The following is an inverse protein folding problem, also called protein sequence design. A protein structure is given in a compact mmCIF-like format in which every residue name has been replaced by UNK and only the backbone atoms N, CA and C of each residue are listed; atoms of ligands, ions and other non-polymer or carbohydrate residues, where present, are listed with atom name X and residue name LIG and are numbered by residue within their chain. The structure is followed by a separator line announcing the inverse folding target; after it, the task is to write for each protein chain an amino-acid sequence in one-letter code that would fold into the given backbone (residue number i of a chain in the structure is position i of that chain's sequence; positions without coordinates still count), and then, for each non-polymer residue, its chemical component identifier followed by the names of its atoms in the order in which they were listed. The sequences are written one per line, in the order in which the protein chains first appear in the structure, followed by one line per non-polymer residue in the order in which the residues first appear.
data_IF_302131341853
#
_entry.id   IF_302131341853
#
_cell.length_a   1.000
_cell.length_b   1.000
_cell.length_c   1.000
_cell.angle_alpha   90.00
_cell.angle_beta   90.00
_cell.angle_gamma   90.00
#
_symmetry.space_group_name_H-M   'P 1'
#
loop_
_entity.id
_entity.type
_entity.pdbx_description
1 polymer ?
#
# COMPACT_ATOMS: atom_id res chain seq x y z
N UNK A 1 23.00 -23.08 -19.56
CA UNK A 1 22.75 -22.34 -18.17
C UNK A 1 21.63 -21.21 -18.49
N UNK A 2 20.82 -21.30 -18.55
CA UNK A 2 19.98 -20.13 -18.96
C UNK A 2 19.97 -19.30 -17.62
N UNK A 3 19.96 -17.83 -17.82
CA UNK A 3 20.16 -16.79 -16.80
C UNK A 3 19.22 -16.52 -15.94
N UNK A 4 17.97 -17.46 -16.20
CA UNK A 4 16.68 -17.75 -14.63
C UNK A 4 17.09 -18.64 -14.07
N UNK A 5 18.32 -19.70 -14.26
CA UNK A 5 18.94 -20.75 -13.42
C UNK A 5 19.94 -20.40 -12.40
N UNK A 6 20.37 -19.00 -12.53
CA UNK A 6 21.34 -17.73 -11.88
C UNK A 6 20.93 -17.12 -10.33
N UNK A 7 19.69 -16.59 -11.09
CA UNK A 7 19.26 -15.39 -10.76
C UNK A 7 18.14 -16.05 -9.90
N UNK A 8 17.79 -15.60 -8.71
CA UNK A 8 16.77 -16.11 -8.12
C UNK A 8 15.17 -15.11 -8.51
N UNK A 9 14.26 -15.96 -8.07
CA UNK A 9 12.77 -14.50 -8.44
C UNK A 9 12.91 -13.68 -7.76
N UNK A 10 13.21 -13.38 -6.36
CA UNK A 10 13.45 -12.23 -5.39
C UNK A 10 14.39 -11.35 -6.50
N UNK A 11 15.43 -11.37 -6.44
CA UNK A 11 16.34 -10.84 -7.52
C UNK A 11 16.10 -9.90 -8.90
N UNK A 12 15.00 -10.94 -9.49
CA UNK A 12 14.43 -10.46 -10.82
C UNK A 12 13.57 -9.60 -10.14
N UNK A 13 12.78 -9.83 -9.37
CA UNK A 13 11.39 -8.60 -9.34
C UNK A 13 12.42 -7.74 -8.86
N UNK A 14 13.05 -7.45 -7.81
CA UNK A 14 13.97 -6.42 -7.11
C UNK A 14 14.55 -5.73 -8.47
N UNK A 15 15.08 -6.02 -9.59
CA UNK A 15 15.93 -5.37 -10.66
C UNK A 15 14.50 -5.10 -11.91
N UNK A 16 13.54 -5.71 -11.80
CA UNK A 16 12.34 -5.50 -12.66
C UNK A 16 11.24 -3.96 -12.21
N UNK A 17 11.40 -4.30 -10.71
CA UNK A 17 10.87 -2.74 -9.87
C UNK A 17 11.72 -1.84 -9.75
N UNK A 18 12.89 -1.71 -9.20
CA UNK A 18 14.00 -0.79 -9.58
C UNK A 18 13.76 -0.21 -11.05
N UNK A 19 13.80 -0.80 -12.10
CA UNK A 19 13.47 -0.01 -13.26
C UNK A 19 12.39 0.43 -13.56
N UNK A 20 11.11 -0.27 -13.44
CA UNK A 20 10.12 0.62 -12.81
C UNK A 20 9.78 2.09 -12.55
N UNK A 21 10.65 2.07 -11.17
CA UNK A 21 10.75 3.16 -10.33
C UNK A 21 11.26 4.50 -10.89
N UNK A 22 12.30 3.92 -11.33
CA UNK A 22 13.76 4.68 -11.97
C UNK A 22 12.25 5.14 -13.66
N UNK A 23 12.23 4.32 -14.47
CA UNK A 23 11.07 5.24 -15.34
C UNK A 23 9.75 5.86 -15.09
N UNK A 24 9.47 5.70 -13.76
CA UNK A 24 8.32 6.59 -13.42
C UNK A 24 9.21 7.90 -12.97
N UNK A 25 10.00 7.83 -12.36
CA UNK A 25 10.44 9.06 -11.93
C UNK A 25 10.77 10.05 -13.69
N UNK A 26 11.28 9.82 -14.66
CA UNK A 26 11.62 9.97 -15.96
C UNK A 26 10.39 10.91 -16.90
N UNK A 27 9.09 9.71 -16.70
CA UNK A 27 7.71 10.24 -16.96
C UNK A 27 7.21 11.54 -15.83
N UNK A 28 7.59 11.42 -14.90
CA UNK A 28 6.86 12.54 -13.94
C UNK A 28 7.37 13.71 -14.20
N UNK A 29 9.01 13.61 -14.58
CA UNK A 29 10.13 14.78 -14.70
C UNK A 29 9.21 15.26 -16.01
N UNK A 30 9.29 14.69 -17.19
CA UNK A 30 8.57 15.38 -18.39
C UNK A 30 6.92 15.45 -18.52
N UNK A 31 6.10 15.14 -17.61
CA UNK A 31 4.83 15.62 -17.50
C UNK A 31 4.90 17.13 -16.51
N UNK A 32 5.85 17.01 -15.58
CA UNK A 32 5.81 18.39 -14.75
C UNK A 32 6.60 19.50 -15.55
N UNK A 33 7.55 19.17 -16.50
CA UNK A 33 8.60 20.15 -17.31
C UNK A 33 7.14 20.56 -18.10
N UNK A 34 6.22 19.74 -19.29
CA UNK A 34 5.09 20.21 -19.78
C UNK A 34 4.15 20.66 -19.27
N UNK A 35 3.94 20.59 -17.69
CA UNK A 35 2.84 21.37 -17.50
C UNK A 35 3.27 22.28 -16.77
N UNK A 36 4.49 23.06 -16.93
CA UNK A 36 5.17 23.95 -16.32
C UNK A 36 5.55 24.97 -17.71
N UNK A 37 5.39 24.13 -19.10
CA UNK A 37 5.90 25.08 -20.30
C UNK A 37 4.43 25.67 -20.49
N UNK A 38 3.18 24.89 -21.14
CA UNK A 38 1.82 25.13 -21.14
C UNK A 38 1.12 25.63 -20.19
N UNK A 39 1.79 26.01 -18.92
CA UNK A 39 0.83 26.39 -17.55
C UNK A 39 -0.75 25.31 -17.44
N UNK A 40 -0.53 23.90 -17.71
CA UNK A 40 -1.82 23.08 -17.49
C UNK A 40 -1.88 21.99 -17.31
N UNK A 41 -2.24 20.97 -17.17
CA UNK A 41 -2.81 19.13 -17.35
C UNK A 41 -2.21 19.18 -19.10
N UNK A 42 -2.05 17.74 -18.87
CA UNK A 42 -2.17 16.95 -20.15
C UNK A 42 -3.73 17.05 -20.59
N UNK A 43 -4.10 16.58 -19.88
CA UNK A 43 -6.09 16.66 -20.18
C UNK A 43 -6.47 17.61 -20.48
N UNK A 44 -5.95 19.48 -20.03
CA UNK A 44 -6.54 20.32 -20.68
C UNK A 44 -5.74 21.09 -21.55
N UNK A 45 -4.61 20.38 -22.12
CA UNK A 45 -4.35 20.07 -23.40
C UNK A 45 -4.98 20.26 -24.20
N UNK A 46 -5.13 18.78 -24.36
CA UNK A 46 -5.56 17.89 -25.07
C UNK A 46 -7.25 18.89 -25.12
N UNK A 47 -8.24 19.42 -24.14
CA UNK A 47 -9.09 19.98 -24.52
C UNK A 47 -9.36 20.77 -25.42
N UNK A 48 -8.33 21.90 -25.10
CA UNK A 48 -7.81 23.11 -25.51
C UNK A 48 -7.51 23.04 -26.99
N UNK A 49 -6.83 21.75 -27.36
CA UNK A 49 -6.82 21.46 -28.56
C UNK A 49 -5.55 22.37 -28.86
N UNK A 50 -4.62 22.10 -28.08
CA UNK A 50 -3.56 23.32 -28.02
C UNK A 50 -3.06 23.41 -29.15
N UNK A 51 -2.44 22.21 -29.79
CA UNK A 51 -1.53 21.75 -31.24
C UNK A 51 -2.81 22.62 -32.41
N UNK A 52 -3.38 22.96 -32.55
CA UNK A 52 -4.07 23.48 -33.46
C UNK A 52 -3.92 25.26 -33.03
N UNK A 53 -4.44 25.53 -31.69
CA UNK A 53 -4.40 26.68 -31.67
C UNK A 53 -3.08 27.26 -31.55
N UNK A 54 -2.05 26.82 -31.76
CA UNK A 54 -0.53 27.09 -31.71
C UNK A 54 -0.37 26.69 -33.05
N UNK A 55 -0.98 26.73 -34.40
CA UNK A 55 -0.80 26.31 -35.56
C UNK A 55 -0.12 25.05 -35.86
N UNK A 56 -0.16 24.31 -35.36
CA UNK A 56 0.40 22.52 -36.01
C UNK A 56 1.86 22.65 -36.08
N UNK A 57 2.68 24.15 -35.23
CA UNK A 57 4.03 23.29 -35.28
C UNK A 57 4.61 22.27 -34.92
N UNK A 58 5.86 21.76 -35.74
CA UNK A 58 6.08 20.79 -35.14
C UNK A 58 6.73 20.24 -34.10
N UNK A 59 7.42 21.49 -32.99
CA UNK A 59 7.16 21.75 -31.69
C UNK A 59 5.87 21.37 -30.78
N UNK A 60 4.93 21.81 -30.87
CA UNK A 60 3.70 21.65 -30.23
C UNK A 60 3.35 20.25 -30.44
N UNK A 61 3.74 19.34 -31.54
CA UNK A 61 3.25 18.53 -31.76
C UNK A 61 4.01 17.67 -31.33
N UNK A 62 5.32 17.85 -31.55
CA UNK A 62 6.37 16.91 -30.99
C UNK A 62 5.80 16.56 -29.20
N UNK A 63 5.94 17.57 -28.41
CA UNK A 63 5.47 18.20 -27.03
C UNK A 63 4.38 17.37 -26.85
N UNK A 64 3.07 17.46 -27.27
CA UNK A 64 2.49 16.52 -27.35
C UNK A 64 2.39 15.29 -27.14
N UNK A 65 3.12 14.41 -28.44
CA UNK A 65 3.15 13.31 -28.20
C UNK A 65 4.24 12.53 -26.98
N UNK A 66 5.08 13.55 -26.70
CA UNK A 66 6.03 13.13 -25.46
C UNK A 66 5.29 13.25 -24.18
N UNK A 67 4.65 13.98 -24.35
CA UNK A 67 3.23 14.06 -23.24
C UNK A 67 2.54 13.00 -22.91
N UNK A 68 1.60 12.68 -24.32
CA UNK A 68 0.89 11.70 -23.90
C UNK A 68 1.76 10.45 -23.85
N UNK A 69 3.21 10.26 -23.91
CA UNK A 69 4.23 8.84 -24.05
C UNK A 69 4.37 9.04 -22.79
N UNK A 70 4.49 9.68 -21.71
CA UNK A 70 4.85 10.27 -20.43
C UNK A 70 3.52 9.64 -19.56
N UNK A 71 2.68 10.29 -19.49
CA UNK A 71 1.09 10.40 -18.92
C UNK A 71 0.72 8.82 -19.24
N UNK A 72 0.75 8.28 -20.29
CA UNK A 72 0.09 6.81 -20.80
C UNK A 72 1.58 5.55 -20.01
N UNK A 73 2.86 6.35 -19.99
CA UNK A 73 3.84 5.39 -19.54
C UNK A 73 3.63 5.32 -17.85
N UNK A 74 3.16 6.52 -16.98
CA UNK A 74 3.27 6.49 -15.53
C UNK A 74 1.91 5.86 -15.05
N UNK A 75 0.74 5.99 -15.90
CA UNK A 75 -0.40 4.96 -15.65
C UNK A 75 -0.18 3.64 -15.73
N UNK A 76 0.62 2.78 -16.73
CA UNK A 76 1.25 1.93 -17.18
C UNK A 76 2.08 1.29 -16.05
N UNK A 77 3.08 2.03 -15.61
CA UNK A 77 4.10 1.75 -14.85
C UNK A 77 3.53 1.51 -13.23
N UNK A 78 2.49 2.75 -13.16
CA UNK A 78 2.07 2.61 -12.01
C UNK A 78 1.10 1.04 -11.20
N UNK A 79 0.37 0.82 -12.50
CA UNK A 79 -0.65 -0.41 -12.38
C UNK A 79 0.44 -1.62 -12.36
N UNK A 80 1.75 -1.63 -13.24
CA UNK A 80 2.81 -2.91 -13.32
C UNK A 80 3.31 -2.92 -11.61
N UNK A 81 3.68 -1.71 -11.22
CA UNK A 81 3.94 -1.84 -9.68
C UNK A 81 2.99 -2.19 -8.42
N UNK A 82 2.29 -1.66 -8.23
CA UNK A 82 0.93 -2.07 -7.82
C UNK A 82 0.61 -3.42 -7.56
N UNK A 83 1.42 -4.50 -8.71
CA UNK A 83 0.93 -5.62 -9.00
C UNK A 83 2.16 -6.54 -8.43
N UNK A 84 3.48 -5.55 -8.71
CA UNK A 84 4.66 -6.83 -8.22
C UNK A 84 4.93 -6.15 -6.77
N UNK A 85 4.49 -4.74 -6.00
CA UNK A 85 4.98 -4.94 -4.43
C UNK A 85 4.31 -5.83 -3.65
N UNK A 86 3.39 -6.40 -3.81
CA UNK A 86 2.52 -7.09 -2.93
C UNK A 86 3.12 -8.72 -3.26
N UNK A 87 3.54 -8.73 -4.03
CA UNK A 87 4.14 -10.44 -4.75
C UNK A 87 5.81 -9.90 -3.90
N UNK A 88 6.36 -9.18 -3.83
CA UNK A 88 7.57 -9.10 -3.00
C UNK A 88 7.20 -8.95 -0.90
N UNK A 89 6.03 -9.09 -0.91
CA UNK A 89 5.82 -9.05 0.56
C UNK A 89 6.20 -10.42 1.33
N UNK A 90 6.83 -10.69 2.24
CA UNK A 90 7.13 -12.39 2.51
C UNK A 90 6.68 -12.08 4.23
N UNK A 91 5.77 -13.13 4.15
CA UNK A 91 5.60 -13.32 5.58
C UNK A 91 6.39 -12.82 6.80
N UNK A 92 7.72 -13.50 6.50
CA UNK A 92 9.14 -13.23 7.28
C UNK A 92 9.38 -11.84 7.36
N UNK A 93 9.00 -10.99 6.66
CA UNK A 93 8.73 -9.15 7.06
C UNK A 93 8.01 -8.84 7.92
N UNK A 94 6.71 -9.32 7.92
CA UNK A 94 5.78 -9.02 8.47
C UNK A 94 6.01 -9.39 9.90
N UNK A 95 6.35 -10.90 10.26
CA UNK A 95 6.78 -11.45 11.23
C UNK A 95 7.93 -10.29 11.94
N UNK A 96 8.72 -10.11 11.36
CA UNK A 96 9.80 -9.09 11.71
C UNK A 96 9.36 -7.94 12.44
N UNK A 97 8.39 -7.21 12.05
CA UNK A 97 7.81 -6.19 11.93
C UNK A 97 6.53 -6.15 13.22
N UNK A 98 6.07 -7.37 13.08
CA UNK A 98 5.15 -7.61 14.61
C UNK A 98 6.23 -7.74 15.53
N UNK A 99 7.61 -8.43 15.60
CA UNK A 99 8.71 -8.42 16.94
C UNK A 99 9.08 -6.95 17.29
N UNK A 100 9.06 -6.23 16.28
CA UNK A 100 9.42 -4.64 16.56
C UNK A 100 8.84 -4.09 17.18
N UNK A 101 7.78 -4.30 16.64
CA UNK A 101 6.45 -3.37 17.30
C UNK A 101 6.43 -3.92 18.90
N UNK A 102 6.17 -5.74 19.08
CA UNK A 102 5.98 -5.75 20.32
C UNK A 102 7.35 -5.00 21.52
N UNK A 103 8.38 -5.35 20.94
CA UNK A 103 9.58 -4.43 21.85
C UNK A 103 9.41 -3.16 21.87
N UNK A 104 9.16 -2.18 20.96
CA UNK A 104 8.96 -0.66 21.28
C UNK A 104 7.75 -0.79 22.17
N UNK A 105 6.29 -1.29 22.21
CA UNK A 105 5.27 -1.01 22.65
C UNK A 105 5.53 -1.96 24.01
N UNK A 106 6.58 -3.18 24.25
CA UNK A 106 6.62 -3.84 25.63
C UNK A 106 5.05 -5.04 25.41
N UNK A 107 4.45 -5.31 24.49
CA UNK A 107 3.65 -6.24 23.78
C UNK A 107 4.45 -7.66 23.80
N UNK A 108 3.34 -8.89 23.81
CA UNK A 108 3.54 -10.10 23.77
C UNK A 108 3.01 -10.54 22.88
N UNK A 109 3.88 -11.58 22.00
CA UNK A 109 3.16 -12.24 21.16
C UNK A 109 2.65 -13.57 21.42
N UNK A 110 0.93 -13.76 21.74
CA UNK A 110 0.17 -14.68 22.45
C UNK A 110 -0.15 -15.81 21.30
N UNK A 111 -0.16 -15.79 20.10
CA UNK A 111 -0.03 -16.27 19.16
C UNK A 111 0.41 -16.04 18.03
N UNK A 112 1.09 -17.85 17.25
CA UNK A 112 1.88 -17.07 16.06
C UNK A 112 1.80 -18.09 15.19
N UNK A 113 1.16 -17.84 14.10
CA UNK A 113 0.63 -19.09 13.14
C UNK A 113 0.57 -18.87 11.55
N UNK A 114 1.74 -19.46 10.56
CA UNK A 114 2.22 -18.95 9.32
C UNK A 114 2.21 -19.97 8.67
N UNK A 115 1.92 -19.71 7.56
CA UNK A 115 2.39 -20.45 5.89
C UNK A 115 3.26 -19.35 5.24
N UNK A 116 3.56 -19.55 4.02
CA UNK A 116 4.61 -18.62 2.88
C UNK A 116 3.16 -17.51 2.45
N UNK A 117 1.76 -18.05 2.67
CA UNK A 117 1.09 -17.45 2.14
C UNK A 117 0.37 -16.22 2.99
N UNK A 118 0.08 -16.90 4.66
CA UNK A 118 -1.40 -16.63 5.14
C UNK A 118 -0.35 -16.19 6.47
N UNK A 119 -0.47 -15.19 7.34
CA UNK A 119 0.04 -15.21 8.67
C UNK A 119 -1.75 -15.15 9.96
N UNK A 120 -1.24 -15.62 10.65
CA UNK A 120 -2.22 -15.25 12.34
C UNK A 120 -1.55 -14.66 13.33
N UNK A 121 -1.40 -13.41 13.66
CA UNK A 121 -0.86 -12.94 15.08
C UNK A 121 -1.91 -12.68 15.68
N UNK A 122 -1.75 -12.79 17.43
CA UNK A 122 -2.20 -11.64 18.48
C UNK A 122 -0.82 -11.65 19.17
N UNK A 123 -1.16 -10.52 19.15
CA UNK A 123 -0.16 -9.28 19.97
C UNK A 123 -0.77 -8.43 21.09
N UNK A 124 -0.36 -8.51 22.39
CA UNK A 124 -0.79 -8.02 23.58
C UNK A 124 -0.44 -8.08 24.64
N UNK A 125 -1.25 -7.84 25.79
CA UNK A 125 -0.49 -7.70 27.32
C UNK A 125 -1.08 -8.62 27.61
N UNK A 126 -2.02 -9.49 27.18
CA UNK A 126 -2.14 -10.85 27.67
C UNK A 126 -3.61 -11.56 26.97
N UNK A 127 -4.10 -12.79 27.18
CA UNK A 127 -5.47 -13.40 26.31
C UNK A 127 -6.29 -12.72 26.14
N UNK A 128 -7.02 -11.81 27.31
CA UNK A 128 -7.67 -11.23 27.50
C UNK A 128 -8.09 -9.96 26.20
N UNK A 129 -6.58 -9.00 26.44
CA UNK A 129 -6.54 -7.67 25.76
C UNK A 129 -5.67 -8.07 24.62
N UNK A 130 -5.71 -7.97 22.91
CA UNK A 130 -4.79 -8.35 22.28
C UNK A 130 -5.43 -8.05 20.90
N UNK A 131 -4.47 -7.14 19.80
CA UNK A 131 -4.78 -6.90 18.49
C UNK A 131 -4.71 -8.56 17.47
N UNK A 132 -5.50 -8.73 17.32
CA UNK A 132 -5.74 -10.06 16.40
C UNK A 132 -5.01 -9.48 14.79
N UNK A 133 -4.07 -9.82 14.37
CA UNK A 133 -3.86 -10.12 12.91
C UNK A 133 -3.83 -10.94 12.20
N UNK A 134 -4.46 -10.60 10.92
CA UNK A 134 -4.73 -11.77 9.50
C UNK A 134 -4.51 -11.11 8.25
N UNK A 135 -3.05 -12.19 8.00
CA UNK A 135 -2.53 -11.64 6.75
C UNK A 135 -2.84 -12.94 5.57
N UNK A 136 -3.32 -12.21 4.25
CA UNK A 136 -2.84 -12.82 3.36
C UNK A 136 -2.60 -12.49 1.98
N UNK A 137 -1.42 -12.44 1.76
CA UNK A 137 -0.50 -11.75 0.97
C UNK A 137 -1.27 -12.29 -0.75
N UNK A 138 -1.87 -13.35 -1.02
CA UNK A 138 -2.26 -13.40 -2.29
C UNK A 138 -3.35 -13.09 -2.84
N UNK A 139 -4.50 -12.39 -1.70
CA UNK A 139 -5.29 -11.62 -1.52
C UNK A 139 -4.98 -10.09 -1.41
N UNK A 140 -4.33 -9.99 -0.85
CA UNK A 140 -3.59 -8.21 -0.62
C UNK A 140 -4.49 -7.97 0.34
N UNK A 141 -4.81 -9.15 1.52
CA UNK A 141 -5.57 -8.45 2.50
C UNK A 141 -4.79 -8.63 4.08
N UNK A 142 -4.93 -7.15 4.86
CA UNK A 142 -4.54 -7.36 5.85
C UNK A 142 -5.51 -6.74 6.87
N UNK A 143 -6.26 -7.70 8.18
CA UNK A 143 -7.05 -7.57 8.71
C UNK A 143 -6.71 -7.63 9.95
N UNK A 144 -7.12 -6.59 10.71
CA UNK A 144 -6.91 -6.24 12.22
C UNK A 144 -7.90 -6.10 13.15
N UNK A 145 -8.02 -6.60 14.02
CA UNK A 145 -9.21 -6.50 15.26
C UNK A 145 -8.28 -5.82 16.78
N UNK A 146 -8.94 -5.29 17.44
CA UNK A 146 -8.31 -5.23 19.19
C UNK A 146 -9.56 -5.90 20.10
N UNK A 147 -8.87 -7.06 20.05
CA UNK A 147 -9.75 -8.14 21.28
C UNK A 147 -10.03 -8.07 22.67
N UNK A 148 -10.92 -7.31 23.43
CA UNK A 148 -11.52 -7.22 24.68
C UNK A 148 -12.42 -8.38 25.18
N UNK A 149 -11.46 -8.98 26.29
CA UNK A 149 -12.63 -10.09 26.94
C UNK A 149 -13.12 -11.15 25.97
N UNK A 150 -12.61 -11.19 24.69
CA UNK A 150 -13.21 -12.00 23.65
C UNK A 150 -14.26 -11.06 22.76
N UNK A 151 -14.31 -9.71 23.01
CA UNK A 151 -15.59 -9.05 21.62
C UNK A 151 -14.46 -7.81 21.16
N UNK A 152 -14.56 -7.93 19.88
CA UNK A 152 -13.94 -7.32 19.07
C UNK A 152 -14.62 -5.53 19.32
N UNK A 153 -13.83 -4.55 19.85
CA UNK A 153 -14.09 -3.41 20.25
C UNK A 153 -13.55 -2.30 19.08
N UNK A 154 -12.24 -2.68 18.16
CA UNK A 154 -12.16 -1.84 17.45
C UNK A 154 -11.75 -2.78 16.14
N UNK A 155 -11.52 -2.48 14.70
CA UNK A 155 -11.05 -3.01 13.92
C UNK A 155 -10.62 -2.37 12.24
N UNK A 156 -10.20 -3.32 11.28
CA UNK A 156 -9.98 -2.79 10.28
C UNK A 156 -9.61 -3.92 9.33
N UNK A 157 -10.83 -4.09 8.58
CA UNK A 157 -11.23 -5.32 7.52
C UNK A 157 -10.74 -4.93 6.07
N UNK A 158 -10.97 -5.67 5.64
CA UNK A 158 -10.98 -5.86 3.96
C UNK A 158 -11.85 -6.46 2.98
N UNK A 159 -12.84 -6.23 2.25
CA UNK A 159 -14.09 -7.01 2.34
C UNK A 159 -14.17 -6.41 0.65
N UNK A 160 -14.76 -6.88 0.03
CA UNK A 160 -14.95 -6.38 -1.27
C UNK A 160 -13.77 -6.09 -2.21
N UNK A 161 -12.73 -5.71 -1.47
CA UNK A 161 -11.33 -5.20 -2.12
C UNK A 161 -11.53 -3.91 -2.08
N UNK A 162 -12.38 -3.72 -0.71
CA UNK A 162 -12.04 -2.32 -0.30
C UNK A 162 -12.08 -2.52 1.82
N UNK A 163 -11.11 -1.39 2.07
CA UNK A 163 -10.94 -1.03 3.63
C UNK A 163 -11.90 -0.93 4.33
N UNK A 164 -12.57 -1.43 5.49
CA UNK A 164 -13.48 -0.56 6.57
C UNK A 164 -12.75 -0.63 7.18
N UNK A 165 -13.23 0.22 8.29
CA UNK A 165 -13.27 0.38 9.77
C UNK A 165 -14.39 0.23 10.73
N UNK A 166 -14.11 -0.71 11.77
CA UNK A 166 -15.21 -0.89 12.43
C UNK A 166 -14.91 0.54 13.75
N UNK A 167 -14.95 1.08 14.14
CA UNK A 167 -14.95 2.19 14.61
C UNK A 167 -15.13 1.64 16.40
N UNK A 168 -14.22 1.95 17.01
CA UNK A 168 -14.52 1.89 18.88
C UNK A 168 -16.23 2.56 19.42
N UNK A 169 -16.20 3.61 18.97
CA UNK A 169 -17.76 3.95 19.70
C UNK A 169 -19.08 2.76 18.96
N UNK A 170 -18.75 2.19 17.56
CA UNK A 170 -19.69 1.45 17.34
C UNK A 170 -19.37 0.02 16.35
N UNK A 171 -18.43 -0.74 16.96
CA UNK A 171 -17.67 -1.65 16.26
C UNK A 171 -18.65 -2.60 15.30
N UNK A 172 -20.21 -2.54 15.09
CA UNK A 172 -21.19 -2.89 14.01
C UNK A 172 -21.30 -2.04 12.99
N UNK A 173 -20.45 -0.76 12.83
CA UNK A 173 -20.60 -0.04 11.89
C UNK A 173 -19.16 -0.33 11.03
N UNK A 174 -19.52 -0.31 9.79
CA UNK A 174 -18.76 -0.03 8.59
C UNK A 174 -18.33 1.36 7.93
N UNK A 175 -16.70 2.19 8.15
CA UNK A 175 -16.76 3.09 7.22
C UNK A 175 -15.64 3.26 6.53
N UNK A 176 -15.90 3.39 5.36
CA UNK A 176 -14.94 3.63 4.60
C UNK A 176 -13.33 3.99 4.84
N UNK A 177 -12.80 3.29 4.69
CA UNK A 177 -10.95 3.90 4.68
C UNK A 177 -10.23 3.35 3.83
N UNK A 178 -8.56 3.97 3.74
CA UNK A 178 -7.55 3.20 3.53
C UNK A 178 -7.06 1.96 4.09
N UNK A 179 -5.87 1.81 3.49
CA UNK A 179 -5.01 0.58 3.90
C UNK A 179 -4.57 1.69 5.46
N UNK A 180 -4.71 0.29 6.66
CA UNK A 180 -3.71 0.89 7.61
C UNK A 180 -2.74 0.34 8.34
N UNK A 181 -1.60 0.75 8.09
CA UNK A 181 -0.06 -0.23 8.61
C UNK A 181 -0.54 -0.50 9.90
N UNK A 182 0.40 -1.74 10.19
CA UNK A 182 0.07 -2.72 11.63
C UNK A 182 0.16 -1.88 12.64
N UNK A 183 1.40 -1.04 12.59
CA UNK A 183 1.56 -0.28 13.94
C UNK A 183 0.61 0.76 14.19
N UNK A 184 0.16 1.58 12.83
CA UNK A 184 -0.55 2.79 13.40
C UNK A 184 -2.06 2.24 13.86
N UNK A 185 -2.57 0.93 13.67
CA UNK A 185 -3.52 0.28 14.47
C UNK A 185 -2.98 -0.18 15.62
N UNK A 186 -2.12 -0.59 16.00
CA UNK A 186 -1.46 -0.91 17.39
C UNK A 186 -1.90 0.52 17.90
N UNK A 187 -1.08 1.44 17.86
CA UNK A 187 -1.07 3.07 18.33
C UNK A 187 -2.31 3.12 18.83
N UNK A 188 -3.31 2.60 17.88
CA UNK A 188 -4.61 3.16 17.90
C UNK A 188 -5.55 2.74 18.83
N UNK A 189 -4.81 0.96 18.79
CA UNK A 189 -5.12 0.58 20.02
C UNK A 189 -5.22 0.65 21.31
N UNK A 190 -3.78 0.58 21.79
CA UNK A 190 -3.16 1.26 22.53
C UNK A 190 -4.06 2.48 23.49
N UNK A 191 -3.82 3.60 22.18
CA UNK A 191 -5.07 5.10 22.72
C UNK A 191 -6.58 4.72 23.23
N UNK A 192 -7.12 3.75 22.58
CA UNK A 192 -8.22 3.06 23.04
C UNK A 192 -8.22 2.18 24.28
N UNK A 193 -7.06 1.15 24.76
CA UNK A 193 -7.22 1.04 25.63
C UNK A 193 -7.02 1.44 26.96
N UNK A 194 -5.99 2.74 26.86
CA UNK A 194 -6.01 4.03 28.03
C UNK A 194 -7.34 4.46 27.87
N UNK A 195 -7.75 5.20 26.85
CA UNK A 195 -9.62 5.81 27.27
C UNK A 195 -10.59 5.02 27.84
N UNK A 196 -10.37 4.16 28.05
CA UNK A 196 -11.11 2.77 29.04
C UNK A 196 -10.19 2.60 30.08
N UNK A 197 -9.30 2.53 30.59
CA UNK A 197 -8.51 2.34 32.25
C UNK A 197 -8.10 0.78 31.95
N UNK A 198 -8.00 0.02 30.73
CA UNK A 198 -7.43 -0.91 30.52
C UNK A 198 -5.71 -1.26 30.86
N UNK A 199 -5.12 -0.32 30.23
CA UNK A 199 -3.63 -0.04 30.17
C UNK A 199 -3.18 1.46 30.85
#
# INVERSE_FOLDING_TARGET
MKLVELISEKEIKEAVLGEYEKRLVLYKFTDELLKKKYSMSFKEFGEKNMVKEKGFSWEIEKDAMEWEHAVEGLRYLQEKINKIKPLMMEISEIIQTLKEINKRYGLKILYLDYTDITLISRIGISLEIFVHVYVNIKKEKVNMALIVSGERIYGIDKEGGSYHEHPFENPSRHIDTGQVEIEDFVIKSLEILKRINLI
#
